data_IF_656216126478
#
_entry.id   IF_656216126478
#
_cell.length_a   1.000
_cell.length_b   1.000
_cell.length_c   1.000
_cell.angle_alpha   90.00
_cell.angle_beta   90.00
_cell.angle_gamma   90.00
#
_symmetry.space_group_name_H-M   'P 1'
#
loop_
_entity.id
_entity.type
_entity.pdbx_description
1 polymer ?
#
# COMPACT_ATOMS: atom_id res chain seq x y z
N UNK A 1 -14.19 11.04 -26.90
CA UNK A 1 -13.35 10.95 -25.49
C UNK A 1 -13.41 9.67 -24.96
N UNK A 2 -14.05 8.82 -24.87
CA UNK A 2 -13.83 7.09 -24.24
C UNK A 2 -12.42 6.77 -25.17
N UNK A 3 -11.88 7.07 -26.49
CA UNK A 3 -10.88 6.19 -26.93
C UNK A 3 -9.89 7.03 -26.07
N UNK A 4 -9.16 8.52 -26.09
CA UNK A 4 -8.45 8.75 -25.01
C UNK A 4 -7.93 8.27 -23.92
N UNK A 5 -9.58 8.23 -23.11
CA UNK A 5 -9.34 7.45 -21.80
C UNK A 5 -9.12 5.94 -21.77
N UNK A 6 -9.92 5.49 -22.61
CA UNK A 6 -9.16 3.92 -22.95
C UNK A 6 -7.59 3.44 -22.98
N UNK A 7 -7.03 4.46 -23.84
CA UNK A 7 -5.72 4.64 -24.22
C UNK A 7 -5.01 4.80 -23.11
N UNK A 8 -4.90 5.84 -22.65
CA UNK A 8 -4.90 5.89 -21.65
C UNK A 8 -4.56 5.03 -19.98
N UNK A 9 -5.50 4.63 -20.40
CA UNK A 9 -5.96 3.65 -18.93
C UNK A 9 -5.07 2.12 -19.78
N UNK A 10 -4.97 1.77 -20.58
CA UNK A 10 -4.10 0.81 -21.13
C UNK A 10 -2.37 0.95 -21.26
N UNK A 11 -2.39 2.53 -21.25
CA UNK A 11 -0.60 2.61 -20.68
C UNK A 11 -0.30 2.53 -19.35
N UNK A 12 -1.11 3.03 -18.54
CA UNK A 12 -1.25 3.14 -16.81
C UNK A 12 -1.45 1.76 -16.06
N UNK A 13 -2.52 1.00 -16.88
CA UNK A 13 -2.66 -0.30 -16.19
C UNK A 13 -2.02 -1.32 -16.66
N UNK A 14 -1.36 -1.16 -17.67
CA UNK A 14 -0.95 -2.51 -18.75
C UNK A 14 0.05 -2.83 -18.02
N UNK A 15 1.20 -3.27 -19.18
CA UNK A 15 2.48 -3.78 -18.87
C UNK A 15 3.47 -2.96 -18.02
N UNK A 16 3.25 -1.59 -18.68
CA UNK A 16 4.62 -0.88 -17.81
C UNK A 16 3.82 -0.68 -16.88
N UNK A 17 2.87 -0.76 -15.43
CA UNK A 17 2.66 -0.50 -14.07
C UNK A 17 2.72 -1.97 -13.88
N UNK A 18 2.49 -3.36 -14.97
CA UNK A 18 3.09 -4.41 -14.15
C UNK A 18 4.76 -5.15 -13.57
N UNK A 19 5.10 -4.27 -14.87
CA UNK A 19 6.63 -4.40 -15.04
C UNK A 19 7.39 -3.59 -13.62
N UNK A 20 6.75 -2.34 -13.48
CA UNK A 20 7.03 -1.31 -12.47
C UNK A 20 6.90 -2.33 -10.80
N UNK A 21 5.59 -2.80 -10.71
CA UNK A 21 5.48 -3.28 -9.73
C UNK A 21 5.92 -4.31 -9.22
N UNK A 22 6.21 -4.94 -10.32
CA UNK A 22 7.01 -7.07 -10.53
C UNK A 22 8.27 -6.51 -9.90
N UNK A 23 8.83 -5.63 -10.88
CA UNK A 23 10.31 -5.07 -10.74
C UNK A 23 10.92 -4.38 -9.35
N UNK A 24 10.15 -3.50 -8.52
CA UNK A 24 10.55 -3.06 -7.52
C UNK A 24 10.91 -3.96 -6.37
N UNK A 25 9.21 -4.60 -6.60
CA UNK A 25 9.10 -5.47 -5.77
C UNK A 25 10.32 -7.06 -5.74
N UNK A 26 10.49 -7.15 -6.91
CA UNK A 26 11.95 -7.92 -7.09
C UNK A 26 12.77 -7.60 -6.63
N UNK A 27 13.16 -6.03 -6.89
CA UNK A 27 14.45 -5.54 -6.51
C UNK A 27 14.64 -5.27 -4.87
N UNK A 28 13.89 -4.87 -4.77
CA UNK A 28 13.70 -4.51 -2.86
C UNK A 28 13.29 -6.39 -2.08
N UNK A 29 13.50 -6.93 -2.75
CA UNK A 29 12.98 -8.32 -2.17
C UNK A 29 14.60 -9.18 -2.10
N UNK A 30 15.48 -8.72 -2.97
CA UNK A 30 16.65 -9.14 -3.69
C UNK A 30 17.37 -8.00 -2.58
N UNK A 31 17.60 -6.63 -2.29
CA UNK A 31 18.18 -5.70 -1.56
C UNK A 31 18.18 -6.06 -0.20
N UNK A 32 17.29 -6.36 0.32
CA UNK A 32 16.73 -6.79 1.17
C UNK A 32 16.85 -8.11 2.21
N UNK A 33 16.86 -8.79 0.70
CA UNK A 33 17.78 -9.91 1.45
C UNK A 33 16.39 -10.79 1.57
N UNK A 34 15.69 -10.78 0.76
CA UNK A 34 14.22 -11.60 1.66
C UNK A 34 13.69 -11.35 2.77
N UNK A 35 13.44 -10.12 3.24
CA UNK A 35 13.41 -9.87 4.24
C UNK A 35 11.92 -10.49 4.71
N UNK A 36 10.89 -10.41 3.85
CA UNK A 36 9.54 -10.88 3.98
C UNK A 36 9.48 -12.60 4.65
N UNK A 37 10.60 -13.06 4.77
CA UNK A 37 10.75 -13.99 4.40
C UNK A 37 11.72 -14.63 5.44
N UNK A 38 12.76 -14.08 5.81
CA UNK A 38 13.35 -13.40 7.34
C UNK A 38 13.56 -12.93 8.40
N UNK A 39 12.10 -11.99 8.28
CA UNK A 39 11.35 -11.16 8.83
C UNK A 39 10.10 -11.84 9.47
N UNK A 40 9.21 -12.87 8.78
CA UNK A 40 8.12 -13.45 8.43
C UNK A 40 7.60 -14.06 10.47
N UNK A 41 8.56 -14.57 11.46
CA UNK A 41 8.33 -15.17 12.16
C UNK A 41 8.82 -14.50 13.14
N UNK A 42 9.31 -13.11 13.37
CA UNK A 42 9.13 -12.14 14.16
C UNK A 42 8.22 -11.32 14.05
N UNK A 43 7.65 -10.83 13.05
CA UNK A 43 6.19 -10.49 12.31
C UNK A 43 4.93 -11.18 12.94
N UNK A 44 4.95 -12.28 12.74
CA UNK A 44 4.27 -13.75 13.02
C UNK A 44 4.12 -13.48 14.71
N UNK A 45 5.28 -13.40 15.38
CA UNK A 45 5.14 -13.35 17.49
C UNK A 45 4.86 -12.25 17.52
N UNK A 46 4.92 -11.17 17.21
CA UNK A 46 4.30 -9.86 17.48
C UNK A 46 2.77 -9.38 16.95
N UNK A 47 2.49 -10.03 15.76
CA UNK A 47 1.29 -9.98 15.95
C UNK A 47 0.43 -11.25 16.72
N UNK A 48 0.45 -12.01 16.88
CA UNK A 48 -0.06 -13.44 17.98
C UNK A 48 0.06 -12.41 19.51
N UNK A 49 1.21 -11.75 19.64
CA UNK A 49 1.25 -10.75 21.06
C UNK A 49 0.45 -9.73 21.10
N UNK A 50 -0.04 -8.89 19.75
CA UNK A 50 -0.83 -7.99 19.99
C UNK A 50 -1.90 -8.25 19.80
N UNK A 51 -2.51 -9.28 20.16
CA UNK A 51 -3.74 -10.19 20.53
C UNK A 51 -4.33 -9.99 21.71
N UNK A 52 -3.66 -10.16 22.41
CA UNK A 52 -3.59 -10.41 24.24
C UNK A 52 -4.19 -8.90 24.38
N UNK A 53 -5.58 -9.13 25.44
CA UNK A 53 -6.31 -8.13 26.05
C UNK A 53 -4.97 -7.46 27.17
N UNK A 54 -4.64 -5.94 27.09
CA UNK A 54 -3.99 -5.43 27.79
C UNK A 54 -2.78 -4.51 27.79
N UNK A 55 -2.71 -4.27 26.46
CA UNK A 55 -1.28 -3.83 26.16
C UNK A 55 -1.73 -2.40 25.94
N UNK A 56 -1.57 -1.52 27.04
CA UNK A 56 -1.59 0.05 26.78
C UNK A 56 -0.56 0.50 25.79
N UNK A 57 -0.92 1.15 25.04
CA UNK A 57 -0.02 2.12 24.74
C UNK A 57 0.24 3.42 25.01
N UNK A 58 0.87 3.92 25.31
CA UNK A 58 1.11 5.84 26.07
C UNK A 58 0.37 6.43 25.19
N UNK A 59 0.30 6.19 24.02
CA UNK A 59 -0.77 7.31 23.10
C UNK A 59 -2.20 7.40 22.95
N UNK A 60 -2.86 6.21 23.72
CA UNK A 60 -4.17 6.32 23.28
C UNK A 60 -4.84 5.44 22.83
N UNK A 61 -4.22 4.92 21.52
CA UNK A 61 -4.47 3.81 20.29
C UNK A 61 -3.38 2.76 20.67
N UNK A 62 -4.16 1.55 20.63
CA UNK A 62 -3.35 0.01 20.57
C UNK A 62 -3.11 -0.35 19.71
N UNK A 63 -2.12 -1.17 19.50
CA UNK A 63 -1.06 -1.97 18.85
C UNK A 63 -2.15 -2.66 17.70
N UNK A 64 -2.91 -3.05 18.28
CA UNK A 64 -4.56 -3.51 17.68
C UNK A 64 -5.58 -3.39 16.97
N UNK A 65 -6.07 -2.22 18.24
CA UNK A 65 -6.78 -0.93 16.98
C UNK A 65 -5.88 -0.28 15.79
N UNK A 66 -5.07 0.29 15.86
CA UNK A 66 -3.85 0.63 14.75
C UNK A 66 -4.23 -0.46 13.36
N UNK A 67 -3.79 -1.52 14.08
CA UNK A 67 -3.69 -2.95 12.76
C UNK A 67 -4.78 -2.83 12.44
N UNK A 68 -6.28 -2.87 12.92
CA UNK A 68 -7.46 -2.65 12.82
C UNK A 68 -8.36 -1.63 12.04
N UNK A 69 -7.80 -0.52 12.01
CA UNK A 69 -7.92 0.82 11.02
C UNK A 69 -7.16 0.59 9.86
N UNK A 70 -5.82 -0.30 9.73
CA UNK A 70 -4.84 0.02 8.83
C UNK A 70 -5.27 -1.41 7.81
N UNK A 71 -6.20 -2.49 8.07
CA UNK A 71 -6.95 -3.16 7.56
C UNK A 71 -8.05 -2.79 6.92
N UNK A 72 -9.35 -2.35 8.15
CA UNK A 72 -10.26 -1.62 7.05
C UNK A 72 -9.91 -0.51 6.03
N UNK A 73 -9.21 0.17 6.18
CA UNK A 73 -8.99 0.85 5.37
C UNK A 73 -7.80 0.31 3.71
N UNK A 74 -7.72 -0.91 3.52
CA UNK A 74 -6.84 -1.62 2.66
C UNK A 74 -8.00 -2.49 2.32
N UNK A 75 -8.75 -3.53 3.22
CA UNK A 75 -9.88 -4.10 2.63
C UNK A 75 -11.00 -3.58 2.18
N UNK A 76 -11.16 -3.68 1.21
CA UNK A 76 -11.93 -2.65 0.26
C UNK A 76 -12.68 -3.99 -0.61
N UNK A 77 -13.97 -3.31 -1.69
CA UNK A 77 -14.91 -4.10 -2.68
C UNK A 77 -13.67 -4.72 -3.77
N UNK A 78 -12.77 -3.74 -4.24
CA UNK A 78 -11.69 -4.53 -4.73
C UNK A 78 -11.02 -6.05 -4.66
N UNK A 79 -11.43 -6.34 -3.36
CA UNK A 79 -10.42 -7.47 -2.95
C UNK A 79 -11.63 -8.84 -2.79
N UNK A 80 -12.57 -8.38 -3.28
CA UNK A 80 -13.70 -9.25 -3.09
C UNK A 80 -14.26 -9.32 -5.15
N UNK A 81 -14.44 -8.35 -5.42
CA UNK A 81 -15.26 -8.18 -7.03
C UNK A 81 -13.79 -8.27 -7.95
N UNK A 82 -12.72 -7.67 -7.93
CA UNK A 82 -11.41 -7.85 -8.18
C UNK A 82 -11.01 -9.14 -8.59
N UNK A 83 -10.92 -9.78 -7.60
CA UNK A 83 -10.52 -11.78 -7.02
C UNK A 83 -11.66 -12.38 -8.22
N UNK A 84 -12.97 -12.03 -7.60
CA UNK A 84 -13.80 -12.53 -8.43
C UNK A 84 -13.52 -12.60 -10.23
N UNK A 85 -12.94 -11.44 -10.41
CA UNK A 85 -13.19 -10.89 -12.36
C UNK A 85 -12.06 -11.27 -12.10
N UNK A 86 -10.94 -11.65 -11.97
CA UNK A 86 -9.52 -12.51 -12.17
C UNK A 86 -9.30 -14.02 -12.36
N UNK A 87 -10.22 -14.51 -11.52
CA UNK A 87 -10.27 -16.07 -11.43
C UNK A 87 -11.62 -16.57 -12.77
N UNK A 88 -12.12 -15.52 -12.75
CA UNK A 88 -13.10 -15.69 -14.37
C UNK A 88 -12.40 -15.51 -15.29
N UNK A 89 -11.90 -14.76 -15.25
CA UNK A 89 -11.21 -13.54 -16.56
C UNK A 89 -9.61 -15.33 -16.81
N UNK A 90 -8.81 -15.26 -16.15
CA UNK A 90 -7.45 -15.98 -15.74
C UNK A 90 -7.95 -17.53 -15.08
N UNK A 91 -8.65 -18.12 -15.09
CA UNK A 91 -9.14 -19.28 -14.75
C UNK A 91 -8.13 -19.51 -13.13
N UNK A 92 -8.12 -21.01 -12.59
CA UNK A 92 -7.56 -20.86 -11.25
C UNK A 92 -6.03 -20.59 -11.15
N UNK A 93 -5.68 -20.21 -12.37
CA UNK A 93 -3.59 -19.87 -12.39
C UNK A 93 -3.67 -18.42 -12.20
N UNK A 94 -4.68 -17.67 -12.22
CA UNK A 94 -4.99 -15.92 -11.47
C UNK A 94 -4.69 -16.02 -10.16
N UNK A 95 -4.99 -17.53 -9.07
CA UNK A 95 -4.80 -16.78 -7.41
C UNK A 95 -3.13 -17.87 -7.80
N UNK A 96 -2.81 -18.39 -7.81
CA UNK A 96 -1.19 -18.26 -8.04
C UNK A 96 -0.05 -17.46 -8.35
N UNK A 97 -0.55 -16.56 -9.60
CA UNK A 97 -0.15 -15.04 -9.69
C UNK A 97 -0.35 -14.56 -8.62
N UNK A 98 -1.70 -14.14 -8.18
CA UNK A 98 -1.87 -13.36 -6.91
C UNK A 98 -1.11 -13.23 -5.92
N UNK A 99 -0.37 -15.26 -4.99
CA UNK A 99 -0.06 -15.05 -4.43
C UNK A 99 1.55 -14.75 -4.40
N UNK A 100 1.82 -14.85 -5.92
CA UNK A 100 3.34 -14.75 -5.89
C UNK A 100 3.77 -12.93 -5.90
N UNK A 101 2.67 -12.17 -6.22
CA UNK A 101 1.87 -10.16 -6.28
C UNK A 101 2.22 -10.31 -5.09
N UNK A 102 1.11 -10.88 -3.91
CA UNK A 102 1.53 -11.09 -2.71
C UNK A 102 2.44 -10.79 -1.98
N UNK A 103 3.67 -12.12 -1.78
CA UNK A 103 4.21 -12.04 -1.17
C UNK A 103 5.85 -10.57 -2.09
N UNK A 104 5.41 -10.32 -3.42
CA UNK A 104 6.10 -9.70 -3.14
C UNK A 104 5.99 -7.83 -2.97
N UNK A 105 4.25 -7.92 -2.68
CA UNK A 105 3.78 -6.29 -2.00
C UNK A 105 4.41 -6.05 -0.76
N UNK A 106 4.77 -7.59 -0.11
CA UNK A 106 4.86 -8.03 1.36
C UNK A 106 6.32 -6.74 1.86
N UNK A 107 7.24 -7.13 0.84
CA UNK A 107 7.87 -6.12 0.79
C UNK A 107 8.37 -4.47 0.72
N UNK A 108 7.60 -4.10 -0.32
CA UNK A 108 7.01 -2.79 -0.63
C UNK A 108 6.39 -2.16 0.34
N UNK A 109 5.40 -2.53 0.89
CA UNK A 109 4.89 -2.20 1.92
C UNK A 109 5.70 -1.85 2.70
N UNK A 110 6.59 -2.88 3.48
CA UNK A 110 7.26 -2.96 4.54
C UNK A 110 8.51 -1.44 4.13
N UNK A 111 9.11 -1.47 2.86
CA UNK A 111 9.37 -0.54 2.75
C UNK A 111 9.26 0.95 2.86
N UNK A 112 7.51 0.81 2.34
CA UNK A 112 6.99 2.08 2.85
C UNK A 112 6.86 2.22 4.00
N UNK A 113 6.24 1.56 4.67
CA UNK A 113 6.12 2.34 6.04
C UNK A 113 7.00 2.12 7.32
N UNK A 114 8.49 1.82 6.87
CA UNK A 114 9.55 1.81 7.02
C UNK A 114 10.18 3.27 6.68
N UNK A 115 10.20 3.58 5.75
CA UNK A 115 10.69 5.27 5.09
C UNK A 115 9.37 6.21 6.03
N UNK A 116 8.03 5.90 5.72
CA UNK A 116 7.54 6.55 6.14
C UNK A 116 7.95 6.82 7.52
N UNK A 117 7.89 6.06 8.38
CA UNK A 117 8.14 6.08 10.01
C UNK A 117 9.65 6.89 10.01
N UNK A 118 10.55 6.79 9.07
CA UNK A 118 12.47 7.13 9.56
C UNK A 118 12.21 8.29 9.25
N UNK A 119 10.77 9.42 7.66
CA UNK A 119 10.52 10.59 7.67
C UNK A 119 9.75 11.30 7.97
N UNK A 120 9.22 10.64 9.12
CA UNK A 120 7.92 11.40 10.32
C UNK A 120 8.43 12.78 10.52
N UNK A 121 7.65 13.68 10.75
CA UNK A 121 7.91 15.54 11.06
C UNK A 121 7.18 15.02 12.60
N UNK A 122 7.63 15.93 13.22
CA UNK A 122 6.80 16.03 14.56
C UNK A 122 6.06 17.57 14.78
N UNK A 123 4.82 17.70 14.59
CA UNK A 123 3.81 18.75 14.66
C UNK A 123 3.49 18.99 15.98
N UNK A 124 2.69 20.12 16.22
CA UNK A 124 1.92 20.60 17.29
C UNK A 124 1.04 19.51 17.45
N UNK A 125 0.62 19.48 16.29
CA UNK A 125 -0.41 17.78 17.24
C UNK A 125 -0.18 17.17 16.77
N UNK A 126 1.06 16.52 16.69
CA UNK A 126 1.37 14.93 16.65
C UNK A 126 2.72 14.86 15.81
N UNK A 127 2.95 13.41 15.72
CA UNK A 127 3.58 13.17 14.59
C UNK A 127 2.80 12.84 13.12
N UNK A 128 3.56 13.76 12.37
CA UNK A 128 3.04 13.45 10.90
C UNK A 128 3.74 12.63 9.53
N UNK A 129 3.18 11.71 8.91
CA UNK A 129 4.42 11.34 8.16
C UNK A 129 3.64 10.43 6.78
N UNK A 130 4.26 9.91 5.51
CA UNK A 130 3.46 10.01 4.45
C UNK A 130 4.36 9.37 3.34
N UNK A 131 4.43 9.34 2.13
CA UNK A 131 5.21 9.36 0.77
C UNK A 131 5.48 11.21 0.24
N UNK A 132 4.60 12.16 0.97
CA UNK A 132 4.74 13.01 1.11
C UNK A 132 6.24 13.86 1.42
N UNK A 133 6.38 13.44 2.96
CA UNK A 133 7.20 13.30 3.75
C UNK A 133 8.83 13.17 3.34
N UNK A 134 8.19 11.59 2.61
CA UNK A 134 9.72 10.87 2.07
C UNK A 134 10.28 11.18 1.04
N UNK A 135 9.34 11.64 0.07
CA UNK A 135 9.72 12.69 -1.15
C UNK A 135 10.60 14.19 -0.74
N UNK A 136 10.12 14.87 0.57
CA UNK A 136 10.73 16.18 0.51
C UNK A 136 12.00 16.22 1.60
N UNK A 137 12.07 14.96 2.41
CA UNK A 137 13.09 14.92 3.51
C UNK A 137 14.33 13.65 2.76
N UNK A 138 13.53 12.93 1.86
CA UNK A 138 14.49 12.18 2.03
C UNK A 138 15.53 12.36 0.57
N UNK A 139 14.82 13.32 -0.56
CA UNK A 139 14.96 13.31 -1.42
C UNK A 139 15.61 14.77 -1.82
N UNK A 140 15.24 15.76 -1.25
CA UNK A 140 15.04 16.99 -0.86
C UNK A 140 14.27 18.03 -1.29
N UNK A 141 14.63 19.44 -1.30
CA UNK A 141 13.23 20.16 -1.03
C UNK A 141 13.15 20.14 -3.36
N UNK A 142 13.80 20.22 -3.85
CA UNK A 142 13.61 20.11 -4.86
C UNK A 142 12.67 19.24 -5.94
N UNK A 143 12.12 18.27 -4.95
CA UNK A 143 11.35 17.54 -5.41
C UNK A 143 10.16 18.10 -4.58
N UNK A 144 10.32 18.76 -4.18
CA UNK A 144 8.85 19.10 -3.65
C UNK A 144 7.50 19.30 -5.11
N UNK A 145 7.78 19.77 -5.82
CA UNK A 145 6.46 19.69 -6.94
C UNK A 145 5.84 18.36 -6.81
N UNK A 146 6.79 17.05 -6.88
CA UNK A 146 6.62 15.84 -6.73
C UNK A 146 6.04 15.63 -5.96
N UNK A 147 5.86 16.09 -4.20
CA UNK A 147 5.37 15.74 -3.62
C UNK A 147 4.02 16.56 -3.61
N UNK A 148 3.89 17.56 -3.64
CA UNK A 148 2.46 18.24 -4.15
C UNK A 148 1.97 17.74 -5.24
N UNK A 149 2.35 17.36 -6.22
CA UNK A 149 1.71 16.30 -7.52
C UNK A 149 1.01 15.17 -6.81
N UNK A 150 1.24 14.07 -6.02
CA UNK A 150 1.57 13.50 -5.17
C UNK A 150 -0.14 13.79 -4.29
N UNK A 151 0.28 14.46 -3.31
CA UNK A 151 -1.06 15.17 -2.44
C UNK A 151 -2.25 15.46 -3.75
N UNK A 152 -2.08 16.16 -4.37
CA UNK A 152 -3.48 16.46 -5.14
C UNK A 152 -4.24 14.86 -5.66
N UNK A 153 -2.79 13.92 -6.58
CA UNK A 153 -3.36 13.21 -6.90
C UNK A 153 -4.28 12.15 -5.73
N UNK A 154 -3.79 12.14 -4.80
CA UNK A 154 -4.58 11.36 -3.79
C UNK A 154 -5.83 11.77 -3.09
N UNK A 155 -5.71 13.28 -2.94
CA UNK A 155 -7.13 14.10 -2.71
C UNK A 155 -7.86 13.89 -3.73
N UNK A 156 -7.47 13.74 -5.33
CA UNK A 156 -8.54 13.54 -6.13
C UNK A 156 -8.78 12.19 -6.16
N UNK A 157 -7.47 11.11 -5.89
CA UNK A 157 -7.90 9.34 -5.90
C UNK A 157 -9.02 9.37 -4.50
N UNK A 158 -8.96 9.87 -4.01
CA UNK A 158 -9.89 9.48 -2.42
C UNK A 158 -11.28 9.59 -2.67
N UNK A 159 -11.81 11.17 -3.56
CA UNK A 159 -13.17 10.91 -3.51
C UNK A 159 -13.28 10.08 -5.17
N UNK A 160 -13.06 9.51 -5.95
CA UNK A 160 -13.33 8.83 -7.32
C UNK A 160 -13.35 7.26 -6.50
N UNK A 161 -11.48 6.95 -5.95
CA UNK A 161 -11.70 5.41 -6.17
C UNK A 161 -12.37 4.84 -4.60
N UNK A 162 -11.91 5.85 -3.94
CA UNK A 162 -12.24 5.72 -2.09
C UNK A 162 -13.84 5.43 -1.83
N UNK A 163 -14.78 6.27 -1.94
CA UNK A 163 -16.39 6.32 -2.18
C UNK A 163 -17.21 5.68 -3.65
N UNK A 164 -16.63 6.70 -4.91
CA UNK A 164 -17.79 6.43 -5.70
C UNK A 164 -17.53 4.87 -6.33
N UNK A 165 -16.18 4.25 -6.24
CA UNK A 165 -16.64 2.74 -6.61
C UNK A 165 -16.99 1.99 -5.59
N UNK A 166 -16.79 2.15 -4.34
CA UNK A 166 -17.29 0.89 -2.91
C UNK A 166 -18.80 0.94 -3.45
N UNK A 167 -19.69 2.59 -3.72
CA UNK A 167 -21.10 2.83 -3.43
C UNK A 167 -21.38 1.88 -4.85
N UNK A 168 -20.80 1.43 -6.25
CA UNK A 168 -21.26 1.58 -7.40
C UNK A 168 -21.10 -0.09 -7.29
N UNK A 169 -20.46 -0.64 -6.55
CA UNK A 169 -20.49 -2.51 -6.50
C UNK A 169 -21.27 -2.81 -5.04
N UNK A 170 -22.51 -2.20 -4.28
CA UNK A 170 -23.25 -2.25 -3.63
C UNK A 170 -24.62 -2.68 -4.35
#
# INVERSE_FOLDING_TARGET
MTKYIDGLNRIVWGAPALVLIVGVGLYLSLRLRFAQLTLFPRAWRRFLSMLRPGQKSGNGVTPFQALCTALAATVGTGNIVGVAGAICLGGPGAIFWMWICGVLGMVTKYAEVTLALRYRVKTPAGWIGGPMYVITQGLGTKFTPMAVAYCVFGVVAAFGVGNATQINAV
#
